data_IF_770754493858
#
_entry.id   IF_770754493858
#
_cell.length_a   1.000
_cell.length_b   1.000
_cell.length_c   1.000
_cell.angle_alpha   90.00
_cell.angle_beta   90.00
_cell.angle_gamma   90.00
#
_symmetry.space_group_name_H-M   'P 1'
#
loop_
_entity.id
_entity.type
_entity.pdbx_description
1 polymer ?
#
# COMPACT_ATOMS: atom_id res chain seq x y z
N UNK A 1 9.12 -7.65 -2.19
CA UNK A 1 9.38 -6.44 -1.94
C UNK A 1 9.22 -5.97 -0.13
N UNK A 2 10.18 -5.29 -0.04
CA UNK A 2 10.23 -4.74 1.63
C UNK A 2 9.46 -3.89 2.47
N UNK A 3 9.10 -3.26 1.12
CA UNK A 3 8.55 -2.03 1.12
C UNK A 3 6.32 -2.08 1.87
N UNK A 4 6.16 -3.33 1.00
CA UNK A 4 4.61 -3.41 1.10
C UNK A 4 4.72 -4.51 2.43
N UNK A 5 5.54 -4.96 2.94
CA UNK A 5 5.25 -5.95 4.21
C UNK A 5 5.92 -4.58 5.81
N UNK A 6 6.67 -3.74 5.05
CA UNK A 6 6.51 -2.38 5.90
C UNK A 6 5.58 -1.71 6.58
N UNK A 7 4.96 -1.70 5.42
CA UNK A 7 3.78 -0.93 5.09
C UNK A 7 2.32 -1.58 6.59
N UNK A 8 2.22 -3.23 6.00
CA UNK A 8 1.21 -3.85 6.65
C UNK A 8 1.64 -3.96 8.15
N UNK A 9 2.84 -4.09 8.62
CA UNK A 9 3.53 -4.40 9.81
C UNK A 9 3.59 -2.96 10.38
N UNK A 10 3.66 -1.29 9.86
CA UNK A 10 3.28 -0.18 10.53
C UNK A 10 1.84 0.23 10.64
N UNK A 11 1.31 -0.70 9.75
CA UNK A 11 -0.23 -0.28 10.16
C UNK A 11 -0.51 -1.51 11.09
N UNK A 12 -0.73 -2.25 11.28
CA UNK A 12 -0.77 -3.17 12.41
C UNK A 12 -0.39 -2.78 14.06
N UNK A 13 0.63 -2.04 13.91
CA UNK A 13 0.51 -1.34 14.63
C UNK A 13 0.26 0.29 15.34
N UNK A 14 -0.31 0.49 14.27
CA UNK A 14 -1.41 2.10 14.47
C UNK A 14 -0.58 3.29 14.43
N UNK A 15 -0.81 3.76 15.18
CA UNK A 15 -0.47 5.59 15.79
C UNK A 15 1.28 5.61 16.08
N UNK A 16 2.28 5.58 15.10
CA UNK A 16 3.62 5.96 15.61
C UNK A 16 4.29 4.78 14.54
N UNK A 17 3.33 3.39 14.08
CA UNK A 17 4.32 2.05 13.61
C UNK A 17 5.20 2.24 12.65
N UNK A 18 4.97 3.29 11.91
CA UNK A 18 6.09 3.84 10.51
C UNK A 18 7.17 3.91 11.44
N UNK A 19 7.72 5.03 12.64
CA UNK A 19 8.39 5.11 13.26
C UNK A 19 9.36 3.80 13.82
N UNK A 20 8.23 3.70 14.46
CA UNK A 20 8.56 2.10 15.21
C UNK A 20 9.49 0.93 14.48
N UNK A 21 8.70 0.57 13.02
CA UNK A 21 9.72 -0.34 12.04
C UNK A 21 11.09 0.37 11.40
N UNK A 22 10.88 1.52 11.07
CA UNK A 22 11.75 2.74 10.50
C UNK A 22 13.08 2.33 11.07
N UNK A 23 12.60 2.21 12.69
CA UNK A 23 14.17 2.37 14.12
C UNK A 23 14.30 1.15 14.24
N UNK A 24 13.29 0.16 13.67
CA UNK A 24 13.73 -1.71 14.13
C UNK A 24 14.59 -1.96 12.38
N UNK A 25 13.92 -1.61 11.30
CA UNK A 25 14.36 -2.38 10.12
C UNK A 25 15.52 -1.32 9.81
N UNK A 26 15.47 -0.07 9.45
CA UNK A 26 16.25 0.57 9.08
C UNK A 26 15.80 1.31 7.34
N UNK A 27 14.58 0.68 7.49
CA UNK A 27 14.04 1.35 6.34
C UNK A 27 13.76 2.58 6.35
N UNK A 28 13.59 3.69 5.23
CA UNK A 28 13.32 5.14 5.33
C UNK A 28 11.83 5.02 5.81
N UNK A 29 11.26 5.98 6.67
CA UNK A 29 9.80 6.40 7.08
C UNK A 29 8.85 6.59 5.35
N UNK A 30 9.56 7.51 4.39
CA UNK A 30 8.86 7.68 2.78
C UNK A 30 9.32 6.57 2.45
N UNK A 31 10.11 5.45 2.34
CA UNK A 31 9.08 4.59 1.82
C UNK A 31 8.00 3.69 2.16
N UNK A 32 8.05 3.33 3.94
CA UNK A 32 6.97 2.64 4.23
C UNK A 32 5.52 3.98 4.01
N UNK A 33 5.79 4.55 3.96
CA UNK A 33 4.42 5.75 3.85
C UNK A 33 3.83 5.74 2.33
N UNK A 34 4.85 5.43 1.32
CA UNK A 34 4.94 5.32 0.23
C UNK A 34 3.88 3.28 0.12
N UNK A 35 4.96 2.90 0.11
CA UNK A 35 3.86 1.07 0.74
C UNK A 35 2.82 1.41 1.29
N UNK A 36 2.24 2.48 2.50
CA UNK A 36 1.25 1.96 2.17
C UNK A 36 0.21 3.30 1.57
N UNK A 37 0.70 3.93 0.88
CA UNK A 37 -0.22 4.70 -0.43
C UNK A 37 -0.51 3.57 -1.30
N UNK A 38 0.20 2.61 -2.01
CA UNK A 38 0.15 1.81 -2.81
C UNK A 38 -0.72 0.78 -2.62
N UNK A 39 -0.67 0.49 -1.37
CA UNK A 39 -1.62 -0.67 -0.43
C UNK A 39 -3.13 0.18 -0.94
N UNK A 40 -3.43 1.32 -0.64
CA UNK A 40 -4.81 2.02 -0.05
C UNK A 40 -4.69 2.11 -1.50
N UNK A 41 -4.19 2.48 -2.52
CA UNK A 41 -4.56 2.97 -4.20
C UNK A 41 -4.95 1.18 -4.94
N UNK A 42 -4.15 0.02 -4.44
CA UNK A 42 -4.36 -1.05 -4.88
C UNK A 42 -5.85 -1.76 -4.16
N UNK A 43 -6.23 -1.64 -3.25
CA UNK A 43 -6.71 -1.90 -2.62
C UNK A 43 -8.21 -1.03 -3.11
N UNK A 44 -8.26 0.11 -3.25
CA UNK A 44 -9.36 1.40 -4.22
C UNK A 44 -9.24 0.70 -5.55
N UNK A 45 -8.46 -0.04 -5.84
CA UNK A 45 -8.21 -0.75 -7.55
C UNK A 45 -9.07 -1.75 -7.76
N UNK A 46 -8.81 -2.36 -6.83
CA UNK A 46 -9.73 -3.91 -6.33
C UNK A 46 -11.36 -3.37 -5.86
N UNK A 47 -11.62 -2.46 -5.18
CA UNK A 47 -12.72 -2.64 -5.40
C UNK A 47 -13.67 -1.71 -6.45
N UNK A 48 -12.59 -0.98 -6.89
CA UNK A 48 -12.94 -0.15 -8.36
C UNK A 48 -12.79 -1.33 -9.21
N UNK A 49 -12.64 -2.39 -8.95
CA UNK A 49 -12.62 -3.48 -9.76
C UNK A 49 -14.42 -3.41 -10.16
N UNK A 50 -15.54 -3.01 -10.08
CA UNK A 50 -16.38 -2.90 -10.72
C UNK A 50 -16.51 -1.66 -11.78
N UNK A 51 -14.78 -1.39 -12.41
CA UNK A 51 -14.73 -0.62 -13.59
C UNK A 51 -13.94 -1.50 -14.26
N UNK A 52 -13.40 -2.54 -14.43
CA UNK A 52 -12.83 -3.45 -14.82
C UNK A 52 -13.69 -4.17 -15.89
N UNK A 53 -15.09 -3.46 -15.84
CA UNK A 53 -15.97 -4.13 -17.17
C UNK A 53 -15.88 -2.84 -18.11
N UNK A 54 -15.54 -1.78 -17.92
CA UNK A 54 -15.17 -0.65 -19.06
C UNK A 54 -13.81 -0.72 -20.01
N UNK A 55 -12.72 -1.46 -19.19
CA UNK A 55 -11.93 -1.59 -20.60
C UNK A 55 -12.06 -2.79 -21.45
N UNK A 56 -13.24 -3.59 -21.17
CA UNK A 56 -13.21 -4.58 -22.07
C UNK A 56 -14.47 -4.32 -23.38
N UNK A 57 -14.67 -3.11 -23.19
CA UNK A 57 -16.13 -2.74 -24.73
C UNK A 57 -14.75 -1.78 -25.24
N UNK A 58 -13.89 -1.63 -24.92
CA UNK A 58 -12.83 -0.75 -26.28
C UNK A 58 -11.61 -1.18 -27.19
N UNK A 59 -12.47 -2.46 -27.46
CA UNK A 59 -11.58 -3.81 -28.00
C UNK A 59 -12.27 -4.52 -29.26
N UNK A 60 -13.32 -3.89 -29.61
CA UNK A 60 -14.20 -3.87 -30.65
C UNK A 60 -13.81 -2.69 -31.96
#
# INVERSE_FOLDING_TARGET
>A
SNRVWAAIEANALGYGGVVAVSKATGIAESTIRIGRHEIRKGVLNTLTMSDYRKTVCLVD
#
